data_IF_433245440488
#
_entry.id   IF_433245440488
#
_cell.length_a   1.000
_cell.length_b   1.000
_cell.length_c   1.000
_cell.angle_alpha   90.00
_cell.angle_beta   90.00
_cell.angle_gamma   90.00
#
_symmetry.space_group_name_H-M   'P 1'
#
loop_
_entity.id
_entity.type
_entity.pdbx_description
1 polymer ?
#
# COMPACT_ATOMS: atom_id res chain seq x y z
N UNK A 1 -23.17 -5.21 -7.53
CA UNK A 1 -22.60 -6.06 -8.26
C UNK A 1 -21.07 -6.34 -6.64
N UNK A 2 -21.21 -7.16 -6.20
CA UNK A 2 -20.42 -7.09 -4.66
C UNK A 2 -18.87 -7.32 -5.14
N UNK A 3 -18.36 -6.49 -4.13
CA UNK A 3 -16.63 -5.88 -4.28
C UNK A 3 -16.51 -7.21 -4.13
N UNK A 4 -15.12 -7.82 -4.88
CA UNK A 4 -14.10 -9.00 -4.53
C UNK A 4 -13.27 -8.12 -3.94
N UNK A 5 -12.53 -8.81 -2.90
CA UNK A 5 -11.40 -8.49 -2.14
C UNK A 5 -10.59 -9.00 -2.62
N UNK A 6 -9.53 -8.18 -2.62
CA UNK A 6 -7.64 -7.88 -3.21
C UNK A 6 -7.28 -8.39 -2.00
N UNK A 7 -5.97 -9.39 -1.91
CA UNK A 7 -5.14 -9.60 -1.43
C UNK A 7 -3.79 -9.15 -2.18
N UNK A 8 -2.99 -8.12 -1.57
CA UNK A 8 -1.65 -7.71 -1.86
C UNK A 8 -0.84 -8.04 -0.72
N UNK A 9 0.32 -8.99 -1.45
CA UNK A 9 1.43 -9.44 -0.59
C UNK A 9 2.48 -8.36 -0.45
N UNK A 10 3.11 -8.12 0.28
CA UNK A 10 4.56 -7.23 -0.03
C UNK A 10 5.16 -8.06 0.65
N UNK A 11 6.47 -8.38 -0.44
CA UNK A 11 7.77 -9.16 0.38
C UNK A 11 8.63 -8.15 -0.21
N UNK A 12 10.22 -8.66 0.41
CA UNK A 12 11.33 -7.62 0.49
C UNK A 12 11.66 -8.41 -1.34
N UNK A 13 12.97 -7.57 -2.24
CA UNK A 13 12.76 -7.53 -3.76
C UNK A 13 13.27 -9.06 -4.42
N UNK A 14 14.01 -9.21 -3.07
CA UNK A 14 15.25 -10.75 -2.96
C UNK A 14 14.09 -12.27 -2.97
N UNK A 15 12.88 -11.61 -2.28
CA UNK A 15 11.98 -13.16 -1.92
C UNK A 15 11.07 -13.08 -3.20
N UNK A 16 10.51 -12.32 -3.78
CA UNK A 16 9.40 -12.07 -5.25
C UNK A 16 9.54 -13.31 -5.90
N UNK A 17 10.98 -13.40 -6.33
CA UNK A 17 10.98 -14.92 -7.21
C UNK A 17 10.32 -15.78 -6.49
N UNK A 18 11.36 -16.44 -5.55
CA UNK A 18 11.09 -17.61 -4.82
C UNK A 18 9.31 -17.96 -4.56
N UNK A 19 8.94 -17.10 -3.65
CA UNK A 19 7.58 -17.17 -3.37
C UNK A 19 6.17 -17.16 -4.63
N UNK A 20 6.81 -16.48 -5.83
CA UNK A 20 6.04 -16.19 -6.88
C UNK A 20 5.81 -17.73 -7.05
N UNK A 21 6.99 -18.13 -7.47
CA UNK A 21 7.38 -19.53 -7.54
C UNK A 21 6.24 -20.65 -6.92
N UNK A 22 6.71 -20.33 -5.59
CA UNK A 22 6.05 -21.70 -5.08
C UNK A 22 4.40 -21.78 -4.44
N UNK A 23 3.47 -20.28 -4.78
CA UNK A 23 2.91 -20.06 -4.37
C UNK A 23 1.66 -19.41 -5.20
N UNK A 24 2.09 -18.82 -6.27
CA UNK A 24 1.22 -18.01 -7.39
C UNK A 24 0.64 -16.83 -7.44
N UNK A 25 0.49 -16.46 -5.65
CA UNK A 25 0.21 -15.26 -5.21
C UNK A 25 0.38 -14.15 -5.73
N UNK A 26 -0.69 -12.95 -5.31
CA UNK A 26 -0.22 -11.96 -6.29
C UNK A 26 0.36 -10.99 -5.42
N UNK A 27 2.02 -10.54 -5.80
CA UNK A 27 2.72 -10.32 -4.93
C UNK A 27 3.21 -8.73 -5.30
N UNK A 28 3.81 -7.94 -4.43
CA UNK A 28 4.47 -6.67 -4.31
C UNK A 28 5.44 -6.72 -3.51
N UNK A 29 6.99 -6.11 -4.73
CA UNK A 29 7.54 -5.89 -3.77
C UNK A 29 7.69 -4.47 -3.24
N UNK A 30 8.46 -4.51 -1.92
CA UNK A 30 8.75 -3.25 -0.87
C UNK A 30 8.84 -1.82 -1.11
N UNK A 31 9.91 -2.62 -2.26
CA UNK A 31 10.35 -0.87 -3.20
C UNK A 31 10.95 -1.08 -4.31
N UNK A 32 10.93 -0.25 -4.93
CA UNK A 32 12.02 0.47 -6.59
C UNK A 32 12.69 1.17 -6.75
N UNK A 33 13.44 1.04 -8.00
CA UNK A 33 13.75 2.44 -7.95
C UNK A 33 13.87 3.51 -9.48
N UNK A 34 14.13 4.17 -9.46
CA UNK A 34 14.03 5.15 -10.69
C UNK A 34 14.77 4.79 -11.72
N UNK A 35 15.12 3.40 -12.25
CA UNK A 35 16.17 3.06 -13.09
C UNK A 35 15.02 2.50 -13.72
N UNK A 36 15.60 2.52 -15.23
CA UNK A 36 14.93 1.00 -16.07
C UNK A 36 16.09 0.49 -16.10
N UNK A 37 15.92 -0.84 -16.90
CA UNK A 37 16.72 -1.87 -16.98
C UNK A 37 18.12 -1.36 -17.97
N UNK A 38 19.24 -1.75 -17.65
CA UNK A 38 20.53 -1.13 -17.75
C UNK A 38 21.69 -1.84 -16.94
N UNK A 39 22.99 -0.45 -17.00
CA UNK A 39 24.20 -0.67 -16.09
C UNK A 39 23.81 0.05 -14.99
N UNK A 40 23.07 -0.58 -13.57
CA UNK A 40 22.32 0.16 -12.72
C UNK A 40 23.05 -1.17 -11.32
N UNK A 41 24.37 -0.92 -11.51
CA UNK A 41 24.75 -1.83 -10.26
C UNK A 41 24.04 -1.64 -8.75
N UNK A 42 23.27 -3.15 -8.24
CA UNK A 42 22.50 -3.00 -7.36
C UNK A 42 21.38 -2.22 -6.64
N UNK A 43 20.76 -1.39 -8.22
CA UNK A 43 19.56 -0.92 -8.08
C UNK A 43 18.54 -2.04 -8.80
N UNK A 44 16.77 -1.80 -8.45
CA UNK A 44 16.11 -2.74 -8.47
C UNK A 44 15.34 -1.74 -9.41
N UNK A 45 14.93 -2.26 -10.63
CA UNK A 45 14.02 -2.17 -11.62
C UNK A 45 12.60 -2.43 -11.83
N UNK A 46 12.17 -1.26 -12.25
CA UNK A 46 10.28 -2.03 -12.01
C UNK A 46 10.02 -3.03 -13.16
N UNK A 47 10.66 -3.28 -14.09
CA UNK A 47 11.25 -3.99 -14.97
C UNK A 47 11.70 -5.69 -14.27
N UNK A 48 12.43 -6.07 -13.50
CA UNK A 48 13.25 -6.88 -13.11
C UNK A 48 12.29 -7.32 -11.97
N UNK A 49 11.69 -6.65 -11.00
CA UNK A 49 10.83 -7.18 -10.42
C UNK A 49 9.49 -7.90 -10.81
N UNK A 50 8.96 -7.14 -12.43
CA UNK A 50 7.71 -7.82 -12.86
C UNK A 50 8.00 -8.85 -13.20
N UNK A 51 9.32 -9.39 -14.07
CA UNK A 51 10.24 -10.16 -14.63
C UNK A 51 10.04 -11.63 -13.30
N UNK A 52 10.33 -10.95 -12.35
CA UNK A 52 10.62 -12.05 -11.15
C UNK A 52 9.08 -12.10 -10.38
N UNK A 53 8.19 -11.87 -11.13
CA UNK A 53 6.83 -12.04 -10.93
C UNK A 53 5.66 -11.15 -9.63
N UNK A 54 6.43 -9.77 -9.71
CA UNK A 54 5.67 -8.75 -8.79
C UNK A 54 4.62 -8.66 -9.71
N UNK A 55 3.48 -8.09 -9.35
CA UNK A 55 2.13 -6.99 -9.67
C UNK A 55 2.38 -5.71 -9.58
N UNK A 56 3.17 -5.60 -8.81
CA UNK A 56 3.28 -3.79 -8.37
C UNK A 56 4.23 -3.89 -6.95
N UNK A 57 4.39 -2.49 -6.66
CA UNK A 57 5.50 -2.61 -5.85
C UNK A 57 4.57 -1.19 -4.65
N UNK A 58 5.36 -0.81 -3.65
CA UNK A 58 5.34 -0.22 -2.27
C UNK A 58 5.68 0.89 -2.71
N UNK A 59 5.46 1.93 -2.67
CA UNK A 59 6.65 3.11 -2.49
C UNK A 59 6.77 4.50 -1.83
N UNK A 60 7.49 5.26 -1.31
CA UNK A 60 7.62 6.08 -0.32
C UNK A 60 7.46 5.49 1.05
N UNK A 61 7.28 4.35 1.27
CA UNK A 61 7.13 4.03 2.74
C UNK A 61 7.69 4.77 3.86
N UNK A 62 7.23 4.91 5.12
CA UNK A 62 7.48 5.33 6.32
C UNK A 62 8.93 4.91 6.37
N UNK A 63 9.25 3.86 6.31
CA UNK A 63 10.66 3.43 6.55
C UNK A 63 11.91 3.45 5.47
N UNK A 64 11.35 3.72 4.25
CA UNK A 64 12.00 4.16 2.92
C UNK A 64 11.42 4.86 2.36
N UNK A 65 11.89 6.50 2.68
CA UNK A 65 11.53 7.90 2.12
C UNK A 65 12.47 8.10 0.69
N UNK A 66 11.55 7.93 0.19
CA UNK A 66 12.63 8.86 -1.12
C UNK A 66 12.22 9.85 -1.63
N UNK A 67 13.31 10.97 -2.48
CA UNK A 67 12.74 12.15 -2.72
C UNK A 67 11.58 12.11 -3.48
N UNK A 68 10.66 13.33 -3.62
CA UNK A 68 10.18 14.02 -4.22
C UNK A 68 10.40 13.79 -6.36
N UNK A 69 11.63 14.04 -6.41
CA UNK A 69 11.98 14.04 -7.90
C UNK A 69 12.38 12.36 -8.44
N UNK A 70 12.82 11.70 -7.58
CA UNK A 70 12.22 10.15 -7.53
C UNK A 70 11.14 9.62 -7.70
N UNK A 71 10.14 9.57 -6.85
CA UNK A 71 8.96 9.33 -6.84
C UNK A 71 8.40 9.98 -8.39
N UNK A 72 8.03 10.54 -8.91
CA UNK A 72 8.06 11.14 -10.04
C UNK A 72 8.65 10.70 -11.09
N UNK A 73 9.67 10.44 -11.34
CA UNK A 73 10.35 9.53 -12.00
C UNK A 73 10.32 8.35 -12.55
N UNK A 74 9.66 7.68 -10.93
CA UNK A 74 9.11 6.57 -11.27
C UNK A 74 7.60 6.06 -11.47
N UNK A 75 6.92 7.16 -11.14
CA UNK A 75 5.73 7.24 -11.74
C UNK A 75 5.31 7.63 -12.97
N UNK A 76 6.11 8.46 -13.83
CA UNK A 76 6.08 8.91 -15.30
C UNK A 76 6.50 7.59 -15.73
N UNK A 77 7.64 6.98 -15.61
CA UNK A 77 8.10 5.80 -16.15
C UNK A 77 7.18 4.64 -15.57
N UNK A 78 5.98 4.26 -15.42
CA UNK A 78 5.08 3.73 -15.11
C UNK A 78 5.06 2.01 -15.80
N UNK A 79 5.42 1.06 -15.67
CA UNK A 79 5.35 0.01 -16.53
C UNK A 79 3.79 -0.25 -16.86
N UNK A 80 3.28 -0.38 -18.00
CA UNK A 80 1.59 -1.53 -17.69
C UNK A 80 1.61 -2.39 -17.70
N UNK A 81 0.40 -2.57 -16.56
CA UNK A 81 0.64 -4.09 -15.55
C UNK A 81 1.41 -3.99 -14.60
N UNK A 82 1.90 -3.21 -14.20
CA UNK A 82 2.71 -2.92 -12.91
C UNK A 82 1.99 -1.93 -11.62
N UNK A 83 1.37 -2.40 -11.05
CA UNK A 83 0.30 -1.07 -9.93
C UNK A 83 1.91 -0.57 -9.07
N UNK A 84 1.32 0.73 -8.70
CA UNK A 84 2.20 1.37 -7.68
C UNK A 84 1.38 1.50 -6.54
N UNK A 85 1.69 1.01 -5.24
CA UNK A 85 0.76 1.81 -3.86
C UNK A 85 2.21 2.83 -3.04
N UNK A 86 1.53 4.08 -3.33
CA UNK A 86 2.37 5.56 -3.25
C UNK A 86 1.89 5.80 -1.83
N UNK A 87 2.78 5.52 -1.14
CA UNK A 87 2.79 6.04 0.98
C UNK A 87 2.68 7.63 0.72
N UNK A 88 1.75 7.76 1.85
CA UNK A 88 1.63 9.87 1.45
C UNK A 88 1.57 9.92 3.15
N UNK A 89 2.02 10.82 3.95
CA UNK A 89 2.12 11.02 5.17
C UNK A 89 1.02 11.81 5.78
N UNK A 90 0.75 13.08 4.43
CA UNK A 90 -0.04 14.14 4.72
C UNK A 90 -1.12 14.52 3.73
N UNK A 91 -2.63 14.81 3.69
CA UNK A 91 -2.78 15.51 2.39
C UNK A 91 -2.31 16.32 1.65
N UNK A 92 -1.37 16.81 2.01
CA UNK A 92 -0.91 18.01 1.18
C UNK A 92 0.51 17.06 0.32
N UNK A 93 0.88 16.04 0.81
CA UNK A 93 1.65 15.64 0.27
C UNK A 93 0.77 14.61 -0.99
N UNK A 94 0.05 14.27 -0.75
CA UNK A 94 -1.16 13.70 -1.87
C UNK A 94 -1.11 14.37 -2.94
N UNK A 95 -1.44 15.16 -2.18
CA UNK A 95 -2.22 17.07 -3.33
C UNK A 95 -0.79 17.04 -4.46
N UNK A 96 0.19 17.17 -3.75
CA UNK A 96 1.51 17.65 -4.31
C UNK A 96 1.88 16.35 -5.05
N UNK A 97 1.39 15.28 -4.84
CA UNK A 97 2.45 14.10 -5.93
C UNK A 97 1.34 13.33 -6.56
N UNK A 98 -0.07 12.58 -5.71
CA UNK A 98 -0.97 11.84 -6.29
C UNK A 98 -1.85 12.47 -7.19
N UNK A 99 -2.21 13.44 -7.18
CA UNK A 99 -2.58 14.31 -8.52
C UNK A 99 -1.93 14.69 -9.78
N UNK A 100 -0.80 14.84 -9.36
CA UNK A 100 -0.28 15.01 -11.07
C UNK A 100 0.49 13.68 -11.29
N UNK A 101 0.05 12.51 -10.60
CA UNK A 101 1.43 11.52 -11.12
C UNK A 101 0.70 10.37 -11.33
N UNK A 102 -0.72 10.83 -10.77
CA UNK A 102 -1.59 9.44 -10.64
C UNK A 102 -1.04 7.71 -10.27
N UNK A 103 -0.55 7.89 -9.23
CA UNK A 103 -0.33 6.04 -9.06
C UNK A 103 -1.69 4.96 -9.00
N UNK A 104 -1.45 3.61 -8.72
CA UNK A 104 -2.54 2.88 -9.29
C UNK A 104 -3.66 3.08 -7.85
N UNK A 105 -2.43 3.21 -6.24
CA UNK A 105 -3.34 3.27 -5.03
C UNK A 105 -2.73 4.33 -4.28
N UNK A 106 -3.31 5.08 -3.50
CA UNK A 106 -2.35 6.05 -2.08
C UNK A 106 -2.74 5.49 -0.83
N UNK A 107 -1.90 4.74 -0.10
CA UNK A 107 -2.00 4.51 1.14
C UNK A 107 -1.32 5.49 2.06
N UNK A 108 -2.55 6.02 3.46
CA UNK A 108 -2.18 7.14 4.01
C UNK A 108 -1.81 6.85 5.29
N UNK A 109 -0.09 7.26 5.56
CA UNK A 109 0.32 6.88 6.74
C UNK A 109 0.30 8.03 7.26
N UNK A 110 -0.04 8.67 8.25
CA UNK A 110 0.60 10.08 8.95
C UNK A 110 1.49 9.32 10.09
N UNK A 111 2.55 10.03 10.16
CA UNK A 111 3.92 9.35 10.99
C UNK A 111 3.34 9.61 12.44
N UNK A 112 3.13 10.19 12.92
CA UNK A 112 2.09 9.80 14.33
C UNK A 112 1.64 8.71 14.50
N UNK A 113 0.65 8.59 13.84
CA UNK A 113 0.55 6.81 14.07
C UNK A 113 0.86 5.69 13.23
N UNK A 114 2.30 5.75 13.26
CA UNK A 114 2.48 4.89 13.05
C UNK A 114 3.52 4.08 13.85
N UNK A 115 3.53 2.92 14.48
CA UNK A 115 3.49 2.19 15.79
C UNK A 115 2.86 2.84 16.68
N UNK A 116 1.53 3.60 16.46
CA UNK A 116 0.71 3.58 18.01
C UNK A 116 0.30 2.51 18.50
N UNK A 117 0.80 2.16 19.83
CA UNK A 117 -0.12 1.24 20.43
C UNK A 117 -1.88 1.00 20.06
N UNK A 118 -2.68 2.02 20.28
CA UNK A 118 -3.47 2.28 20.83
C UNK A 118 -4.61 3.00 19.92
N UNK A 119 -3.97 3.70 18.76
CA UNK A 119 -5.08 4.84 17.84
C UNK A 119 -4.49 4.11 16.22
N UNK A 120 -5.85 4.36 15.59
CA UNK A 120 -5.82 4.08 14.18
C UNK A 120 -5.86 5.60 13.79
N UNK A 121 -5.63 5.85 12.61
CA UNK A 121 -6.09 7.15 11.41
C UNK A 121 -7.18 6.74 11.33
N UNK A 122 -8.37 5.69 11.22
CA UNK A 122 -9.57 6.33 11.14
C UNK A 122 -10.38 6.33 12.39
N UNK A 123 -9.72 6.12 13.27
CA UNK A 123 -10.66 6.58 14.65
C UNK A 123 -10.14 8.00 14.81
N UNK A 124 -8.70 8.32 14.82
CA UNK A 124 -8.39 9.40 15.29
C UNK A 124 -8.54 10.73 14.27
N UNK A 125 -8.62 10.49 13.46
CA UNK A 125 -8.52 11.36 11.99
C UNK A 125 -9.46 11.35 11.23
N UNK A 126 -11.04 11.14 11.07
CA UNK A 126 -11.81 10.05 10.23
C UNK A 126 -11.84 11.35 8.95
N UNK A 127 -11.94 12.73 9.60
CA UNK A 127 -12.13 13.73 8.42
C UNK A 127 -11.09 13.93 7.47
N UNK A 128 -9.44 13.32 7.83
CA UNK A 128 -8.60 13.73 7.30
C UNK A 128 -8.84 12.26 5.96
N UNK A 129 -9.20 11.11 6.50
CA UNK A 129 -9.38 9.84 5.31
C UNK A 129 -10.22 10.31 4.76
N UNK A 130 -11.78 10.90 4.76
CA UNK A 130 -12.50 11.44 3.83
C UNK A 130 -12.15 12.36 3.00
N UNK A 131 -11.40 13.72 3.19
CA UNK A 131 -11.01 14.40 2.72
C UNK A 131 -9.94 13.46 1.41
N UNK A 132 -9.37 12.35 1.96
CA UNK A 132 -7.92 12.87 1.39
C UNK A 132 -9.02 11.61 -0.14
N UNK A 133 -9.52 11.14 0.64
CA UNK A 133 -10.91 9.58 -0.28
C UNK A 133 -11.49 10.72 -1.40
N UNK A 134 -12.11 11.93 -0.82
CA UNK A 134 -12.64 12.68 -2.05
C UNK A 134 -11.83 13.49 -2.67
N UNK A 135 -10.67 13.92 -2.55
CA UNK A 135 -10.02 14.57 -3.22
C UNK A 135 -9.15 13.43 -4.06
N UNK A 136 -8.71 12.57 -3.86
CA UNK A 136 -8.03 11.62 -4.78
C UNK A 136 -8.74 11.25 -5.89
N UNK A 137 -10.83 11.03 -5.54
CA UNK A 137 -11.61 11.27 -6.58
C UNK A 137 -11.50 9.30 -7.32
N UNK A 138 -11.27 9.23 -8.46
CA UNK A 138 -10.93 7.59 -8.39
C UNK A 138 -9.75 6.95 -8.16
N UNK A 139 -8.84 7.88 -7.65
CA UNK A 139 -8.01 7.19 -7.38
C UNK A 139 -8.42 6.13 -5.98
N UNK A 140 -8.00 5.34 -5.87
CA UNK A 140 -8.53 4.60 -4.41
C UNK A 140 -7.28 4.54 -3.91
N UNK A 141 -8.14 5.01 -2.30
CA UNK A 141 -7.10 5.31 -1.03
C UNK A 141 -7.04 3.91 -0.05
N UNK A 142 -5.85 3.47 0.12
CA UNK A 142 -5.91 2.94 1.25
C UNK A 142 -5.30 3.10 2.79
N UNK A 143 -5.97 3.11 3.65
CA UNK A 143 -5.61 3.56 5.06
C UNK A 143 -4.50 2.46 5.58
N UNK A 144 -3.15 2.57 6.25
CA UNK A 144 -1.94 2.35 6.37
C UNK A 144 -0.98 2.35 7.81
N UNK A 145 -2.10 2.96 8.56
CA UNK A 145 -1.22 3.03 9.82
C UNK A 145 -2.56 3.18 11.04
N UNK A 146 -1.99 2.43 11.84
CA UNK A 146 -2.62 1.93 13.16
C UNK A 146 -4.16 1.25 13.00
N UNK A 147 -3.89 0.39 11.80
CA UNK A 147 -5.11 -0.63 11.81
C UNK A 147 -4.82 -2.32 12.06
N UNK A 148 -5.51 -2.76 13.19
CA UNK A 148 -5.14 -3.54 14.23
C UNK A 148 -6.01 -4.66 13.90
N UNK A 149 -6.94 -4.09 13.80
CA UNK A 149 -8.05 -5.20 13.83
C UNK A 149 -9.55 -4.80 13.31
N UNK A 150 -10.72 -5.91 12.58
CA UNK A 150 -11.75 -6.25 12.29
C UNK A 150 -12.50 -4.79 12.02
N UNK A 151 -12.92 -3.87 13.38
CA UNK A 151 -13.65 -2.61 13.81
C UNK A 151 -12.47 -1.45 12.89
N UNK A 152 -10.93 -1.45 13.08
CA UNK A 152 -10.56 -0.37 12.33
C UNK A 152 -10.41 -0.67 10.71
N UNK A 153 -10.73 -1.70 9.88
CA UNK A 153 -10.97 -2.04 8.49
C UNK A 153 -12.41 -1.32 8.04
N UNK A 154 -13.67 -1.77 9.21
CA UNK A 154 -15.13 -1.44 8.68
C UNK A 154 -15.27 0.03 9.08
N UNK A 155 -14.41 0.69 9.94
CA UNK A 155 -14.23 2.00 9.70
C UNK A 155 -13.86 2.66 8.73
N UNK A 156 -12.41 2.25 8.34
CA UNK A 156 -11.90 2.63 7.27
C UNK A 156 -12.67 3.17 5.98
N UNK A 157 -13.08 1.79 5.83
CA UNK A 157 -14.37 1.59 4.61
C UNK A 157 -15.39 2.56 4.83
N UNK A 158 -16.10 2.47 5.69
CA UNK A 158 -16.88 3.65 6.29
C UNK A 158 -16.83 4.64 5.43
N UNK A 159 -15.72 5.23 5.80
CA UNK A 159 -15.01 6.39 5.33
C UNK A 159 -14.54 6.70 3.91
N UNK A 160 -15.02 5.77 3.43
CA UNK A 160 -15.18 5.93 1.70
C UNK A 160 -13.33 5.18 1.38
N UNK A 161 -12.33 4.34 2.11
CA UNK A 161 -11.39 4.14 1.95
C UNK A 161 -11.68 2.71 1.09
N UNK A 162 -10.76 2.09 0.28
CA UNK A 162 -10.80 1.15 -0.78
C UNK A 162 -9.91 -0.47 -0.36
N UNK A 163 -9.58 0.16 0.94
CA UNK A 163 -8.60 -0.75 1.75
C UNK A 163 -7.95 -0.53 2.62
N UNK A 164 -6.99 -1.36 3.23
CA UNK A 164 -5.77 -1.20 4.35
C UNK A 164 -4.52 -1.73 3.98
N UNK A 165 -3.69 -1.38 4.65
CA UNK A 165 -2.49 -2.16 4.89
C UNK A 165 -1.58 -2.13 6.12
N UNK A 166 -1.37 -3.96 6.36
CA UNK A 166 -1.16 -4.29 7.97
C UNK A 166 0.29 -5.07 7.75
N UNK A 167 0.75 -4.58 8.75
CA UNK A 167 2.11 -5.30 8.71
C UNK A 167 2.10 -6.20 10.22
N UNK A 168 2.76 -5.56 11.15
CA UNK A 168 3.08 -6.11 12.76
C UNK A 168 2.20 -7.09 12.91
N UNK A 169 0.60 -6.27 12.91
CA UNK A 169 -0.39 -6.93 13.49
C UNK A 169 -0.59 -8.19 13.36
N UNK A 170 -0.26 -8.59 12.11
CA UNK A 170 -0.59 -9.92 11.51
C UNK A 170 0.70 -10.72 11.78
N UNK A 171 1.80 -9.98 11.06
CA UNK A 171 3.00 -10.74 10.90
C UNK A 171 3.46 -11.14 12.46
N UNK A 172 3.43 -10.45 12.94
CA UNK A 172 3.93 -10.39 15.15
C UNK A 172 3.13 -11.28 16.16
N UNK A 173 1.58 -11.87 15.44
CA UNK A 173 0.99 -12.15 16.01
C UNK A 173 0.84 -13.46 16.12
N UNK A 174 0.42 -13.71 17.57
CA UNK A 174 0.46 -15.22 18.15
C UNK A 174 -0.30 -16.38 16.85
N UNK A 175 -1.03 -15.94 16.32
CA UNK A 175 -1.98 -16.52 15.25
C UNK A 175 -1.95 -15.90 13.92
N UNK A 176 -1.15 -15.78 13.08
CA UNK A 176 -1.25 -14.27 11.86
C UNK A 176 -2.50 -14.97 10.82
N UNK A 177 -2.61 -16.07 10.56
CA UNK A 177 -4.01 -16.88 10.14
C UNK A 177 -5.33 -16.30 10.82
N UNK A 178 -5.29 -16.76 11.43
CA UNK A 178 -6.41 -15.92 12.91
C UNK A 178 -6.56 -14.17 12.23
N UNK A 179 -5.59 -13.44 12.72
CA UNK A 179 -6.08 -12.12 12.38
C UNK A 179 -6.14 -11.72 11.22
N UNK A 180 -5.42 -12.75 10.17
CA UNK A 180 -5.81 -11.99 8.48
C UNK A 180 -7.56 -12.72 8.62
N UNK A 181 -8.02 -13.44 8.80
CA UNK A 181 -9.44 -14.11 8.86
C UNK A 181 -10.45 -13.08 9.41
N UNK A 182 -10.12 -12.61 10.72
CA UNK A 182 -10.83 -11.80 11.41
C UNK A 182 -10.40 -10.16 10.66
N UNK A 183 -9.45 -9.38 10.27
CA UNK A 183 -9.67 -8.81 9.36
C UNK A 183 -10.41 -8.76 7.54
N UNK A 184 -10.53 -9.56 7.39
CA UNK A 184 -11.17 -10.02 5.94
C UNK A 184 -12.49 -9.96 6.30
N UNK A 185 -12.98 -10.26 7.48
CA UNK A 185 -14.56 -10.42 7.88
C UNK A 185 -14.72 -9.19 7.94
N UNK A 186 -14.34 -8.03 8.37
CA UNK A 186 -14.30 -6.56 8.34
C UNK A 186 -14.69 -5.82 7.10
N UNK A 187 -13.99 -6.31 6.01
CA UNK A 187 -14.57 -6.22 4.41
C UNK A 187 -15.70 -6.67 4.48
N UNK A 188 -15.76 -7.94 4.64
CA UNK A 188 -17.23 -8.72 3.86
C UNK A 188 -18.77 -7.95 4.69
N UNK A 189 -18.31 -7.48 6.01
CA UNK A 189 -19.40 -6.72 6.74
C UNK A 189 -19.72 -5.61 6.24
N UNK A 190 -18.73 -4.78 5.62
CA UNK A 190 -18.85 -3.59 4.30
C UNK A 190 -19.14 -3.26 3.50
N UNK A 191 -18.87 -4.28 2.19
CA UNK A 191 -19.11 -4.71 1.14
C UNK A 191 -19.70 -5.72 0.92
#
# INVERSE_FOLDING_TARGET
MKARLRLFWLFPPFDIYKIKKETGLKLYCQNIDEYEDGRWTGWISANQMKKAGASGTLLNHSEHKIPPGKVKKILKNKRKGFEIVLCVRSIGQAEKWALKTKPDFIAYEPSYLIASKDRSVSSEKPEAVKRLVKMCGKIPVLVGAGVKNKKDVEIALKLGAKGVLVASDIVCADDPEKELKEMIEGFKKVC
#
